data_IF_194443869413
#
_entry.id   IF_194443869413
#
_cell.length_a   1.000
_cell.length_b   1.000
_cell.length_c   1.000
_cell.angle_alpha   90.00
_cell.angle_beta   90.00
_cell.angle_gamma   90.00
#
_symmetry.space_group_name_H-M   'P 1'
#
loop_
_entity.id
_entity.type
_entity.pdbx_description
1 polymer ?
#
# COMPACT_ATOMS: atom_id res chain seq x y z
N UNK A 1 4.56 -31.29 -62.03
CA UNK A 1 5.56 -30.06 -62.15
C UNK A 1 5.40 -29.24 -60.97
N UNK A 2 6.74 -29.44 -59.91
CA UNK A 2 6.76 -28.77 -58.74
C UNK A 2 7.41 -27.41 -59.01
N UNK A 3 6.49 -26.33 -58.42
CA UNK A 3 6.97 -25.31 -58.45
C UNK A 3 8.35 -24.98 -57.24
N UNK A 4 9.08 -24.87 -58.26
CA UNK A 4 10.09 -24.16 -57.68
C UNK A 4 10.56 -22.43 -56.97
N UNK A 5 9.96 -22.72 -55.77
CA UNK A 5 10.28 -21.38 -55.00
C UNK A 5 11.57 -20.89 -54.86
N UNK A 6 11.89 -19.85 -55.78
CA UNK A 6 13.39 -19.14 -55.71
C UNK A 6 13.77 -18.64 -54.27
N UNK A 7 15.53 -18.66 -54.28
CA UNK A 7 16.02 -18.57 -53.14
C UNK A 7 15.77 -16.94 -52.20
N UNK A 8 15.56 -16.24 -53.29
CA UNK A 8 14.49 -14.82 -53.27
C UNK A 8 13.63 -14.55 -52.52
N UNK A 9 12.96 -15.71 -52.88
CA UNK A 9 11.33 -15.68 -52.72
C UNK A 9 11.36 -16.51 -51.22
N UNK A 10 11.92 -17.20 -50.57
CA UNK A 10 12.25 -17.64 -49.33
C UNK A 10 12.57 -16.54 -48.48
N UNK A 11 14.16 -15.68 -48.83
CA UNK A 11 14.42 -14.75 -48.21
C UNK A 11 13.42 -13.61 -48.02
N UNK A 12 12.63 -13.59 -49.19
CA UNK A 12 11.47 -12.48 -48.90
C UNK A 12 10.27 -13.03 -47.76
N UNK A 13 10.30 -14.05 -48.02
CA UNK A 13 9.11 -14.56 -46.92
C UNK A 13 9.72 -15.21 -45.09
N UNK A 14 11.39 -15.12 -45.31
CA UNK A 14 11.78 -15.04 -43.84
C UNK A 14 11.93 -13.29 -43.45
N UNK A 15 11.86 -12.60 -44.52
CA UNK A 15 12.02 -10.82 -44.05
C UNK A 15 10.77 -10.47 -43.92
N UNK A 16 9.65 -11.13 -44.15
CA UNK A 16 8.39 -10.97 -43.73
C UNK A 16 7.87 -11.21 -42.31
N UNK A 17 8.41 -12.52 -41.45
CA UNK A 17 8.01 -13.02 -40.65
C UNK A 17 8.69 -12.43 -39.77
N UNK A 18 10.34 -11.63 -39.84
CA UNK A 18 10.93 -11.06 -39.25
C UNK A 18 10.40 -9.94 -38.70
N UNK A 19 9.32 -9.20 -39.34
CA UNK A 19 8.92 -8.02 -39.24
C UNK A 19 7.50 -8.21 -38.14
N UNK A 20 7.23 -9.68 -37.71
CA UNK A 20 6.33 -9.59 -36.27
C UNK A 20 6.90 -9.16 -35.18
N UNK A 21 7.21 -7.31 -34.98
CA UNK A 21 7.35 -7.13 -33.82
C UNK A 21 6.97 -7.57 -32.65
N UNK A 22 8.37 -8.21 -31.88
CA UNK A 22 8.54 -8.61 -30.24
C UNK A 22 7.34 -7.90 -29.76
N UNK A 23 5.89 -8.12 -29.51
CA UNK A 23 5.39 -7.62 -28.41
C UNK A 23 6.11 -7.25 -27.21
N UNK A 24 6.59 -6.19 -26.84
CA UNK A 24 7.39 -5.99 -25.68
C UNK A 24 6.32 -6.53 -24.40
N UNK A 25 7.57 -7.92 -23.48
CA UNK A 25 6.73 -8.47 -22.31
C UNK A 25 7.19 -7.94 -21.73
N UNK A 26 5.97 -7.38 -20.76
CA UNK A 26 6.04 -6.73 -19.24
C UNK A 26 5.99 -7.99 -18.15
N UNK A 27 7.21 -8.20 -17.62
CA UNK A 27 7.21 -8.94 -16.21
C UNK A 27 6.17 -8.29 -15.29
N UNK A 28 4.89 -8.11 -14.18
CA UNK A 28 4.06 -7.35 -13.32
C UNK A 28 4.49 -8.34 -12.01
N UNK A 29 4.34 -7.44 -11.28
CA UNK A 29 4.67 -7.67 -9.58
C UNK A 29 4.34 -9.83 -9.08
N UNK A 30 3.54 -10.11 -9.86
CA UNK A 30 3.29 -11.35 -9.86
C UNK A 30 3.77 -12.28 -10.55
N UNK A 31 4.89 -12.00 -10.96
CA UNK A 31 6.19 -12.31 -11.58
C UNK A 31 5.52 -13.07 -13.21
N UNK A 32 4.14 -12.25 -13.86
CA UNK A 32 3.84 -13.25 -15.10
C UNK A 32 4.09 -12.31 -15.99
N UNK A 33 4.27 -13.13 -17.20
CA UNK A 33 4.83 -12.39 -18.33
C UNK A 33 3.58 -11.82 -19.33
N UNK A 34 3.36 -10.65 -19.45
CA UNK A 34 2.03 -9.85 -19.80
C UNK A 34 2.66 -9.06 -21.28
N UNK A 35 2.32 -10.23 -22.33
CA UNK A 35 2.25 -9.22 -23.51
C UNK A 35 1.35 -7.73 -23.69
N UNK A 36 2.49 -6.60 -24.17
CA UNK A 36 1.40 -5.37 -24.13
C UNK A 36 1.72 -5.27 -25.67
N UNK A 37 0.50 -4.15 -25.79
CA UNK A 37 0.27 -3.64 -27.35
C UNK A 37 1.06 -2.62 -27.69
N UNK A 38 1.82 -2.24 -28.80
CA UNK A 38 2.53 -1.01 -29.01
C UNK A 38 1.96 0.15 -28.57
N UNK A 39 0.65 0.24 -28.53
CA UNK A 39 0.04 1.57 -27.70
C UNK A 39 -0.63 1.79 -26.80
N UNK A 40 -0.40 2.05 -25.75
CA UNK A 40 -1.43 2.22 -24.90
C UNK A 40 -2.14 3.46 -24.40
N UNK A 41 -3.26 3.71 -25.29
CA UNK A 41 -4.21 4.88 -25.42
C UNK A 41 -5.36 4.84 -23.93
N UNK A 42 -5.83 3.67 -23.81
CA UNK A 42 -7.42 3.63 -23.12
C UNK A 42 -6.52 2.69 -21.47
N UNK A 43 -6.19 3.32 -20.75
CA UNK A 43 -5.69 2.55 -19.65
C UNK A 43 -7.34 1.99 -18.70
N UNK A 44 -7.70 1.00 -18.41
CA UNK A 44 -8.71 0.54 -17.58
C UNK A 44 -8.72 0.19 -15.93
N UNK A 45 -8.64 1.03 -14.86
CA UNK A 45 -7.97 0.51 -13.50
C UNK A 45 -9.29 -0.47 -13.05
N UNK A 46 -8.59 -1.71 -12.44
CA UNK A 46 -9.08 -2.63 -11.39
C UNK A 46 -9.62 -2.59 -10.25
N UNK A 47 -9.06 -1.42 -9.40
CA UNK A 47 -9.16 -1.01 -8.28
C UNK A 47 -8.91 0.88 -7.84
N UNK A 48 -9.40 1.05 -7.32
CA UNK A 48 -9.40 3.00 -7.35
C UNK A 48 -7.40 3.18 -7.07
N UNK A 49 -7.08 2.38 -6.59
CA UNK A 49 -5.28 2.86 -6.00
C UNK A 49 -4.82 2.77 -7.30
N UNK A 50 -5.20 1.81 -8.71
CA UNK A 50 -5.23 1.83 -10.02
C UNK A 50 -5.27 3.21 -10.20
N UNK A 51 -6.55 3.48 -10.23
CA UNK A 51 -7.34 4.62 -10.77
C UNK A 51 -6.25 5.97 -10.82
N UNK A 52 -5.57 5.93 -9.19
CA UNK A 52 -5.24 7.25 -9.07
C UNK A 52 -3.97 7.04 -9.65
N UNK A 53 -3.40 5.96 -9.75
CA UNK A 53 -1.38 5.80 -10.45
C UNK A 53 -1.61 6.30 -11.87
N UNK A 54 -2.96 5.51 -12.44
CA UNK A 54 -2.88 5.90 -13.90
C UNK A 54 -3.31 7.67 -14.16
N UNK A 55 -4.11 8.10 -13.53
CA UNK A 55 -4.72 9.91 -13.20
C UNK A 55 -2.95 10.61 -13.21
N UNK A 56 -2.55 10.16 -11.53
CA UNK A 56 -1.56 10.98 -12.06
C UNK A 56 -0.31 10.78 -13.07
N UNK A 57 0.16 9.77 -13.38
CA UNK A 57 0.55 9.62 -14.52
C UNK A 57 0.29 10.20 -15.93
N UNK A 58 -0.80 10.17 -16.00
CA UNK A 58 -1.00 9.96 -17.53
C UNK A 58 -2.90 10.07 -17.52
N UNK A 59 -3.44 11.61 -16.94
CA UNK A 59 -4.93 11.22 -16.80
C UNK A 59 -5.92 11.56 -18.03
N UNK A 60 -5.01 11.35 -19.34
CA UNK A 60 -5.93 11.44 -20.49
C UNK A 60 -6.33 9.95 -21.03
N UNK A 61 -5.37 9.02 -20.26
CA UNK A 61 -5.42 7.70 -20.56
C UNK A 61 -6.41 6.88 -20.01
N UNK A 62 -6.82 7.51 -18.69
CA UNK A 62 -7.72 6.98 -17.64
C UNK A 62 -9.29 6.86 -18.41
N UNK A 63 -9.39 5.71 -18.71
CA UNK A 63 -11.34 6.05 -19.25
C UNK A 63 -12.24 5.65 -18.26
N UNK A 64 -12.21 5.74 -17.01
CA UNK A 64 -12.82 6.01 -16.10
C UNK A 64 -12.49 5.63 -14.36
N UNK A 65 -12.55 5.96 -13.89
CA UNK A 65 -12.85 5.85 -12.29
C UNK A 65 -13.39 4.15 -11.68
N UNK A 66 -12.52 3.68 -11.04
CA UNK A 66 -12.97 2.40 -10.50
C UNK A 66 -14.22 2.24 -9.73
N UNK A 67 -14.43 3.58 -8.61
CA UNK A 67 -15.36 3.93 -7.41
C UNK A 67 -16.01 5.29 -7.82
N UNK A 68 -16.66 5.34 -6.82
CA UNK A 68 -17.35 6.85 -6.98
C UNK A 68 -16.40 7.96 -6.23
N UNK A 69 -16.28 8.63 -6.36
CA UNK A 69 -15.40 9.89 -6.19
C UNK A 69 -15.75 10.85 -4.78
N UNK A 70 -15.01 10.14 -3.71
CA UNK A 70 -15.44 11.39 -2.09
C UNK A 70 -15.89 12.32 -2.62
N UNK A 71 -17.00 12.84 -2.02
CA UNK A 71 -17.61 14.31 -2.04
C UNK A 71 -17.09 15.39 -2.51
N UNK A 72 -15.86 15.72 -1.83
CA UNK A 72 -14.59 16.70 -1.28
C UNK A 72 -13.99 16.77 -2.87
N UNK A 73 -13.51 15.34 -3.19
CA UNK A 73 -12.49 15.45 -4.22
C UNK A 73 -12.44 16.45 -5.32
N UNK A 74 -13.27 16.14 -5.89
CA UNK A 74 -14.07 17.63 -7.05
C UNK A 74 -13.22 18.74 -6.70
N UNK A 75 -12.92 19.40 -5.78
CA UNK A 75 -11.97 20.42 -5.35
C UNK A 75 -10.22 20.49 -5.39
N UNK A 76 -9.92 18.69 -5.89
CA UNK A 76 -8.68 18.96 -5.48
C UNK A 76 -8.36 18.09 -6.98
N UNK A 77 -9.18 18.06 -8.24
CA UNK A 77 -9.16 17.63 -9.52
C UNK A 77 -9.15 18.04 -10.48
N UNK A 78 -8.55 18.19 -11.15
CA UNK A 78 -9.07 19.14 -12.82
C UNK A 78 -10.47 18.60 -13.09
N UNK A 79 -11.47 19.47 -13.41
CA UNK A 79 -12.58 19.24 -13.71
C UNK A 79 -13.32 18.56 -14.35
N UNK A 80 -12.26 18.32 -15.83
CA UNK A 80 -12.75 17.41 -16.57
C UNK A 80 -12.39 15.80 -16.50
N UNK A 81 -11.42 15.86 -15.64
CA UNK A 81 -11.08 14.38 -14.52
C UNK A 81 -12.39 13.82 -13.88
N UNK A 82 -12.74 14.59 -12.73
CA UNK A 82 -13.61 14.82 -12.21
C UNK A 82 -14.76 14.34 -12.50
N UNK A 83 -15.03 14.39 -13.55
CA UNK A 83 -16.30 13.85 -14.47
C UNK A 83 -16.19 12.47 -15.40
N UNK A 84 -14.89 11.74 -14.97
CA UNK A 84 -15.18 10.51 -15.99
C UNK A 84 -15.90 9.48 -15.72
N UNK A 85 -16.27 8.35 -15.97
CA UNK A 85 -17.59 7.59 -15.28
C UNK A 85 -16.98 6.63 -14.36
N UNK A 86 -18.00 6.34 -13.42
CA UNK A 86 -17.46 5.49 -12.19
C UNK A 86 -18.02 3.90 -13.35
N UNK A 87 -17.09 3.55 -13.72
CA UNK A 87 -16.47 1.83 -14.47
C UNK A 87 -17.42 0.65 -13.29
N UNK A 88 -16.79 0.97 -11.90
CA UNK A 88 -16.85 -0.26 -10.96
C UNK A 88 -15.44 -1.09 -11.08
N UNK A 89 -15.11 -1.60 -9.88
CA UNK A 89 -13.48 -2.11 -9.69
C UNK A 89 -13.82 -3.61 -9.89
N UNK A 90 -12.97 -4.07 -10.90
CA UNK A 90 -12.64 -5.48 -11.44
C UNK A 90 -12.59 -6.23 -10.33
N UNK A 91 -12.05 -6.14 -9.22
CA UNK A 91 -11.60 -7.28 -8.05
C UNK A 91 -12.90 -7.43 -7.44
N UNK A 92 -13.32 -7.37 -7.36
CA UNK A 92 -14.80 -7.76 -6.48
C UNK A 92 -15.01 -9.63 -7.45
N UNK A 93 -16.13 -10.01 -6.69
CA UNK A 93 -16.21 -11.24 -6.83
C UNK A 93 -17.32 -11.40 -7.97
N UNK A 94 -17.36 -11.10 -8.89
CA UNK A 94 -18.17 -11.21 -10.23
C UNK A 94 -17.40 -11.22 -11.45
N UNK A 95 -16.69 -12.68 -11.80
CA UNK A 95 -16.37 -12.37 -13.23
C UNK A 95 -16.74 -11.90 -14.20
N UNK A 96 -17.51 -12.97 -14.56
CA UNK A 96 -18.68 -12.62 -15.67
C UNK A 96 -19.51 -11.10 -16.15
N UNK A 97 -19.34 -10.23 -14.89
CA UNK A 97 -19.75 -9.02 -15.42
C UNK A 97 -18.30 -7.90 -15.62
N UNK A 98 -17.59 -8.58 -14.59
CA UNK A 98 -15.87 -7.78 -14.93
C UNK A 98 -15.71 -8.17 -16.33
N UNK A 99 -16.18 -9.27 -17.45
CA UNK A 99 -15.21 -9.13 -18.15
C UNK A 99 -16.76 -8.56 -19.29
N UNK A 100 -17.66 -8.58 -18.86
CA UNK A 100 -18.76 -7.78 -19.57
C UNK A 100 -18.24 -6.22 -20.07
N UNK A 101 -17.66 -6.01 -18.38
CA UNK A 101 -17.79 -4.32 -18.44
C UNK A 101 -15.81 -4.25 -19.28
N UNK A 102 -15.11 -4.97 -19.34
CA UNK A 102 -14.02 -4.71 -20.08
C UNK A 102 -14.33 -4.67 -21.88
N UNK A 103 -15.15 -5.89 -22.07
CA UNK A 103 -15.82 -5.86 -23.21
C UNK A 103 -16.35 -4.81 -23.87
N UNK A 104 -17.18 -3.89 -22.97
CA UNK A 104 -17.83 -2.62 -23.05
C UNK A 104 -16.46 -1.62 -23.38
N UNK A 105 -15.89 -1.50 -22.16
CA UNK A 105 -14.71 -0.44 -22.54
C UNK A 105 -13.84 -0.63 -23.42
N UNK A 106 -13.49 -1.86 -24.16
CA UNK A 106 -12.52 -2.19 -25.03
C UNK A 106 -10.78 -1.44 -24.15
N UNK A 107 -10.36 -1.53 -23.49
CA UNK A 107 -9.22 -0.76 -22.98
C UNK A 107 -8.20 -1.54 -23.72
N UNK A 108 -6.94 -0.70 -23.95
CA UNK A 108 -5.56 -1.03 -24.19
C UNK A 108 -4.64 -2.15 -23.25
N UNK A 109 -4.92 -1.28 -22.08
CA UNK A 109 -4.39 -2.46 -20.84
C UNK A 109 -5.40 -2.27 -19.76
N UNK A 110 -5.12 -3.39 -18.84
CA UNK A 110 -5.73 -3.07 -17.56
C UNK A 110 -4.50 -3.08 -16.39
N UNK A 111 -4.80 -2.30 -15.17
CA UNK A 111 -4.01 -1.90 -14.69
C UNK A 111 -4.80 -2.32 -13.23
N UNK A 112 -4.23 -3.32 -12.45
CA UNK A 112 -4.54 -3.48 -11.08
C UNK A 112 -3.04 -3.24 -9.93
N UNK A 113 -3.49 -2.18 -8.87
CA UNK A 113 -2.37 -1.61 -8.08
C UNK A 113 -2.53 -2.12 -6.73
N UNK A 114 -2.04 -3.08 -5.62
CA UNK A 114 -2.92 -3.41 -4.80
C UNK A 114 -1.66 -4.56 -4.02
N UNK A 115 -2.23 -5.53 -3.13
CA UNK A 115 -0.91 -6.58 -2.62
C UNK A 115 -1.21 -7.68 -3.90
N UNK A 116 0.09 -8.20 -3.86
CA UNK A 116 0.23 -9.56 -4.80
C UNK A 116 -0.37 -10.32 -3.97
N UNK A 117 -0.81 -11.30 -4.59
CA UNK A 117 -1.38 -12.59 -3.74
C UNK A 117 -1.43 -13.54 -4.86
N UNK A 118 -1.83 -14.63 -4.90
CA UNK A 118 -2.57 -15.76 -5.75
C UNK A 118 -3.75 -15.36 -6.41
N UNK A 119 -4.48 -15.17 -5.72
CA UNK A 119 -5.78 -14.75 -6.18
C UNK A 119 -6.09 -13.44 -7.29
N UNK A 120 -4.70 -12.35 -6.91
CA UNK A 120 -4.60 -11.19 -7.61
C UNK A 120 -4.48 -11.58 -9.03
N UNK A 121 -3.23 -12.83 -8.77
CA UNK A 121 -2.36 -13.24 -10.22
C UNK A 121 -3.47 -14.47 -11.03
N UNK A 122 -4.38 -15.11 -10.62
CA UNK A 122 -5.64 -15.95 -11.17
C UNK A 122 -6.46 -14.90 -11.79
N UNK A 123 -7.08 -14.09 -10.89
CA UNK A 123 -8.28 -13.06 -11.43
C UNK A 123 -7.69 -12.35 -12.57
N UNK A 124 -6.17 -12.05 -12.93
CA UNK A 124 -5.45 -10.99 -13.88
C UNK A 124 -5.21 -12.39 -14.94
N UNK A 125 -5.11 -13.28 -14.58
CA UNK A 125 -4.89 -14.21 -15.97
C UNK A 125 -6.38 -14.81 -16.48
N UNK A 126 -7.30 -14.69 -15.64
CA UNK A 126 -8.67 -15.00 -16.20
C UNK A 126 -9.30 -13.87 -16.94
N UNK A 127 -9.48 -12.92 -16.35
CA UNK A 127 -9.73 -11.52 -17.79
C UNK A 127 -9.04 -11.34 -18.69
N UNK A 128 -7.96 -11.36 -18.41
CA UNK A 128 -6.90 -11.42 -19.49
C UNK A 128 -7.62 -12.59 -20.78
N UNK A 129 -7.24 -14.28 -20.15
CA UNK A 129 -8.08 -15.41 -21.40
C UNK A 129 -8.95 -14.61 -21.67
N UNK A 130 -10.48 -14.11 -20.85
CA UNK A 130 -11.54 -13.95 -21.52
C UNK A 130 -11.92 -12.98 -22.37
N UNK A 131 -10.47 -11.64 -22.35
CA UNK A 131 -11.15 -10.61 -22.91
C UNK A 131 -10.28 -10.68 -24.35
N UNK A 132 -8.80 -10.76 -24.09
CA UNK A 132 -7.92 -10.67 -24.86
C UNK A 132 -6.98 -9.39 -24.24
N UNK A 133 -7.56 -8.60 -23.37
CA UNK A 133 -7.30 -7.32 -22.72
C UNK A 133 -5.63 -7.64 -21.91
N UNK A 134 -4.41 -6.97 -22.13
CA UNK A 134 -3.40 -7.20 -21.26
C UNK A 134 -3.77 -7.11 -19.99
N UNK A 135 -3.53 -7.58 -18.66
CA UNK A 135 -3.76 -7.38 -17.58
C UNK A 135 -2.76 -7.39 -16.64
N UNK A 136 -2.20 -6.26 -15.84
CA UNK A 136 -0.97 -5.98 -15.01
C UNK A 136 -1.44 -6.21 -13.68
N UNK A 137 -0.28 -6.80 -12.70
CA UNK A 137 -0.72 -6.73 -11.03
C UNK A 137 0.68 -5.71 -10.85
N UNK A 138 0.43 -4.79 -10.06
CA UNK A 138 1.51 -3.89 -9.24
C UNK A 138 1.44 -4.23 -7.60
N UNK A 139 2.45 -4.32 -7.83
CA UNK A 139 2.79 -4.03 -5.93
C UNK A 139 2.60 -2.54 -5.33
N UNK A 140 1.50 -2.25 -4.75
CA UNK A 140 1.30 -0.96 -4.03
C UNK A 140 2.48 -0.41 -3.00
N UNK A 141 2.96 -1.45 -2.22
CA UNK A 141 4.04 -1.52 -1.69
C UNK A 141 4.78 0.31 -1.46
N UNK A 142 4.65 0.67 -0.45
CA UNK A 142 5.54 2.55 -0.81
C UNK A 142 6.58 2.47 -0.60
N UNK A 143 7.68 1.60 -0.91
CA UNK A 143 9.17 1.49 -0.62
C UNK A 143 9.38 1.16 -2.53
N UNK A 144 8.63 0.53 -3.02
CA UNK A 144 8.41 0.06 -4.17
C UNK A 144 7.82 1.39 -5.16
N UNK A 145 6.86 2.44 -4.57
CA UNK A 145 5.94 3.58 -5.16
C UNK A 145 7.04 3.90 -6.19
N UNK A 146 8.16 4.36 -5.58
CA UNK A 146 9.04 5.58 -6.79
C UNK A 146 9.72 4.73 -7.97
N UNK A 147 9.74 3.53 -8.07
CA UNK A 147 10.21 2.36 -8.94
C UNK A 147 9.06 2.20 -10.05
N UNK A 148 7.73 2.54 -9.26
CA UNK A 148 6.71 1.59 -10.07
C UNK A 148 6.28 3.02 -10.37
N UNK A 149 6.46 4.53 -10.41
CA UNK A 149 6.24 5.69 -10.94
C UNK A 149 6.69 5.65 -12.14
N UNK A 150 8.33 5.24 -12.29
CA UNK A 150 9.15 5.73 -13.57
C UNK A 150 8.83 4.38 -14.37
N UNK A 151 8.43 3.25 -14.07
CA UNK A 151 8.40 2.02 -14.95
C UNK A 151 6.94 2.14 -15.71
N UNK A 152 5.87 2.40 -14.83
CA UNK A 152 4.61 2.95 -15.71
C UNK A 152 4.54 4.20 -16.57
N UNK A 153 5.33 4.96 -15.83
CA UNK A 153 5.44 6.13 -16.53
C UNK A 153 5.93 6.25 -17.74
N UNK A 154 7.10 5.27 -17.99
CA UNK A 154 7.42 5.12 -19.09
C UNK A 154 7.12 3.82 -20.28
N UNK A 155 6.28 3.05 -19.96
CA UNK A 155 4.88 2.11 -20.28
C UNK A 155 4.06 3.45 -21.01
N UNK A 156 3.52 4.19 -20.22
CA UNK A 156 2.65 4.86 -20.63
C UNK A 156 3.35 5.87 -21.50
N UNK A 157 4.24 6.15 -22.16
CA UNK A 157 4.64 7.32 -22.86
C UNK A 157 5.22 8.40 -21.63
N UNK A 158 5.22 8.53 -21.24
CA UNK A 158 5.17 9.87 -20.13
C UNK A 158 6.15 9.61 -19.24
N UNK A 159 7.46 8.78 -19.56
CA UNK A 159 8.51 8.86 -18.73
C UNK A 159 9.18 9.73 -17.77
N UNK A 160 9.90 11.23 -18.41
CA UNK A 160 9.51 12.23 -17.60
C UNK A 160 8.56 12.41 -16.77
N UNK A 161 7.62 12.49 -16.70
CA UNK A 161 6.64 12.79 -15.39
C UNK A 161 6.70 11.46 -14.74
N UNK A 162 6.94 10.42 -15.27
CA UNK A 162 7.38 9.09 -13.79
C UNK A 162 8.55 9.59 -13.18
N UNK A 163 9.80 10.28 -13.70
CA UNK A 163 10.81 9.89 -13.50
C UNK A 163 10.61 11.10 -12.06
N UNK A 164 9.57 12.60 -12.48
CA UNK A 164 9.73 13.35 -11.69
C UNK A 164 8.96 13.22 -10.54
N UNK A 165 7.89 12.03 -10.63
CA UNK A 165 6.81 11.76 -9.62
C UNK A 165 7.53 11.11 -8.54
N UNK A 166 8.57 9.67 -9.06
CA UNK A 166 9.32 8.71 -8.53
C UNK A 166 10.20 9.36 -7.77
N UNK A 167 11.35 10.80 -8.49
CA UNK A 167 12.05 11.54 -7.28
C UNK A 167 11.62 12.21 -6.19
N UNK A 168 10.28 12.68 -6.21
CA UNK A 168 9.48 13.53 -5.37
C UNK A 168 9.30 12.00 -4.22
N UNK A 169 9.21 11.05 -4.69
CA UNK A 169 8.36 10.05 -3.64
C UNK A 169 9.47 9.17 -3.21
N UNK A 170 11.05 9.23 -3.66
CA UNK A 170 12.07 9.04 -2.92
C UNK A 170 12.55 9.81 -1.86
N UNK A 171 12.26 11.05 -1.80
CA UNK A 171 13.04 12.47 -1.42
C UNK A 171 11.54 12.16 0.20
N UNK A 172 10.72 12.08 -0.40
CA UNK A 172 9.55 11.59 0.83
C UNK A 172 10.03 10.25 1.77
N UNK A 173 10.19 9.32 1.07
CA UNK A 173 10.77 7.95 1.89
C UNK A 173 11.77 8.33 2.19
N UNK A 174 13.03 8.47 1.92
CA UNK A 174 14.30 9.06 2.60
C UNK A 174 14.06 10.14 3.60
N UNK A 175 13.41 11.20 3.53
CA UNK A 175 13.13 12.12 4.57
C UNK A 175 12.70 11.53 5.86
N UNK A 176 11.68 10.15 5.78
CA UNK A 176 11.19 9.91 6.70
C UNK A 176 12.65 8.53 7.36
N UNK A 177 12.75 8.10 6.46
CA UNK A 177 14.09 7.17 7.44
C UNK A 177 14.85 8.13 7.75
N UNK A 178 15.63 8.89 7.42
CA UNK A 178 16.24 10.21 8.36
C UNK A 178 15.90 10.25 9.61
N UNK A 179 14.93 11.06 10.16
CA UNK A 179 14.36 11.08 11.18
C UNK A 179 14.49 9.68 11.67
N UNK A 180 13.84 8.80 11.44
CA UNK A 180 13.56 7.08 12.35
C UNK A 180 15.40 7.27 12.77
N UNK A 181 16.35 7.36 12.11
CA UNK A 181 17.19 7.13 12.35
C UNK A 181 17.69 8.30 13.79
N UNK A 182 17.64 9.53 14.10
CA UNK A 182 17.46 10.28 14.84
C UNK A 182 16.40 10.26 15.78
N UNK A 183 15.21 9.84 15.93
CA UNK A 183 14.67 9.12 16.73
C UNK A 183 14.64 8.11 17.83
N UNK A 184 15.01 8.28 19.14
CA UNK A 184 15.05 7.18 20.04
C UNK A 184 13.92 6.13 19.90
N UNK A 185 14.63 4.91 19.49
CA UNK A 185 13.92 3.72 20.01
C UNK A 185 13.12 3.30 21.16
N UNK A 186 13.05 3.98 21.89
CA UNK A 186 12.80 3.86 23.76
C UNK A 186 11.65 4.98 23.21
N UNK A 187 11.09 6.32 22.65
CA UNK A 187 10.18 6.69 22.60
C UNK A 187 9.42 6.63 21.59
N UNK A 188 9.15 5.38 20.49
CA UNK A 188 8.30 5.22 19.70
C UNK A 188 6.24 5.15 20.53
N UNK A 189 5.85 5.97 20.03
CA UNK A 189 4.89 6.12 20.42
C UNK A 189 3.41 4.77 20.42
N UNK A 190 2.59 4.54 21.46
CA UNK A 190 1.61 3.53 20.71
C UNK A 190 0.90 3.83 19.76
N UNK A 191 0.37 3.67 18.93
CA UNK A 191 -0.98 3.93 17.82
C UNK A 191 -1.95 3.15 17.73
N UNK A 192 -3.32 3.35 17.82
CA UNK A 192 -4.43 2.65 17.60
C UNK A 192 -4.77 3.24 16.07
N UNK A 193 -4.95 2.97 14.82
CA UNK A 193 -5.58 3.08 13.52
C UNK A 193 -6.62 2.26 13.21
N UNK A 194 -7.56 3.19 13.91
CA UNK A 194 -9.08 2.35 13.74
C UNK A 194 -10.15 3.18 12.06
N UNK A 195 -10.49 1.96 11.73
CA UNK A 195 -11.55 1.67 10.44
C UNK A 195 -12.24 1.45 10.51
N UNK A 196 -13.49 2.14 9.28
CA UNK A 196 -14.71 1.88 9.45
C UNK A 196 -15.58 3.09 10.77
N UNK A 197 -16.76 2.73 10.49
CA UNK A 197 -17.47 3.96 10.63
C UNK A 197 -17.94 4.00 12.52
N UNK A 198 -17.24 2.75 13.18
CA UNK A 198 -17.53 2.72 14.66
C UNK A 198 -15.84 2.37 15.09
N UNK A 199 -14.68 2.03 14.31
CA UNK A 199 -13.06 2.52 14.24
C UNK A 199 -12.85 1.30 14.74
N UNK A 200 -13.62 -0.08 15.24
CA UNK A 200 -12.78 -1.06 15.39
C UNK A 200 -12.37 -2.57 14.67
N UNK A 201 -12.39 -1.82 12.88
CA UNK A 201 -11.58 -2.42 12.31
C UNK A 201 -9.85 -2.09 12.44
N UNK A 202 -9.36 -2.62 12.04
CA UNK A 202 -7.55 -2.39 12.49
C UNK A 202 -6.41 -3.41 12.04
N UNK A 203 -5.65 -2.59 11.31
CA UNK A 203 -4.21 -4.03 10.48
C UNK A 203 -3.71 -5.02 11.59
N UNK A 204 -3.16 -5.75 11.82
CA UNK A 204 -2.59 -6.74 11.87
C UNK A 204 -1.16 -6.42 11.86
N UNK A 205 -0.07 -6.80 12.48
CA UNK A 205 1.11 -6.42 12.36
C UNK A 205 1.84 -6.70 11.02
N UNK A 206 1.97 -5.67 9.51
CA UNK A 206 2.62 -5.90 8.89
C UNK A 206 1.14 -6.04 7.75
N UNK A 207 0.33 -5.73 8.52
CA UNK A 207 -0.59 -5.63 7.24
C UNK A 207 -0.80 -3.79 6.45
N UNK A 208 -0.94 -4.08 5.46
CA UNK A 208 -0.83 -3.12 4.66
C UNK A 208 -1.73 -1.58 4.92
N UNK A 209 -2.65 -1.68 5.55
CA UNK A 209 -3.27 -0.86 6.04
C UNK A 209 -2.77 0.31 7.16
N UNK A 210 -1.87 -0.86 8.04
CA UNK A 210 -0.80 -0.25 8.86
C UNK A 210 0.48 -0.09 8.77
N UNK A 211 1.30 -0.52 7.51
CA UNK A 211 2.56 -0.16 7.42
C UNK A 211 2.80 1.09 7.56
N UNK A 212 2.68 1.89 6.86
CA UNK A 212 2.94 3.04 6.76
C UNK A 212 3.42 3.68 7.71
N UNK A 213 2.53 3.66 8.66
CA UNK A 213 2.33 4.09 10.43
C UNK A 213 3.58 3.04 11.37
N UNK A 214 3.35 1.73 10.63
CA UNK A 214 4.64 1.24 11.15
C UNK A 214 6.16 1.37 10.88
N UNK A 215 6.20 1.63 9.61
CA UNK A 215 7.25 2.24 8.90
C UNK A 215 7.63 3.84 9.60
N UNK A 216 6.35 4.39 9.55
CA UNK A 216 6.90 5.69 10.78
C UNK A 216 7.50 5.67 12.34
N UNK A 217 7.66 4.27 12.10
CA UNK A 217 8.50 4.27 13.53
C UNK A 217 7.63 4.09 14.71
N UNK A 218 6.31 3.97 14.79
CA UNK A 218 5.91 4.17 15.67
C UNK A 218 5.04 2.21 16.31
N UNK A 219 4.17 1.87 17.52
CA UNK A 219 4.39 0.59 17.83
C UNK A 219 2.64 0.55 17.55
N UNK A 220 2.16 -0.01 16.31
CA UNK A 220 1.27 -0.70 16.15
C UNK A 220 0.53 -1.41 17.56
N UNK A 221 -0.71 -0.64 18.05
CA UNK A 221 -1.07 -1.97 19.82
C UNK A 221 -1.73 -3.23 19.06
N UNK A 222 -2.31 -2.68 17.34
CA UNK A 222 -3.20 -4.56 17.42
C UNK A 222 -2.03 -5.59 17.04
N UNK A 223 -1.13 -5.20 16.09
CA UNK A 223 0.20 -5.99 16.21
C UNK A 223 0.67 -7.03 17.45
N UNK A 224 -0.27 -6.86 18.49
CA UNK A 224 -0.16 -7.72 19.76
C UNK A 224 -0.83 -9.02 19.77
N UNK A 225 -1.73 -9.09 18.15
CA UNK A 225 -2.80 -9.92 17.78
C UNK A 225 -1.81 -11.07 16.98
N UNK A 226 -1.23 -10.61 16.41
CA UNK A 226 -0.50 -11.29 15.33
C UNK A 226 -0.02 -10.59 14.53
N UNK A 227 0.09 -11.28 13.46
CA UNK A 227 0.61 -10.56 12.12
C UNK A 227 -0.48 -11.05 10.88
N UNK A 228 -0.67 -10.29 10.24
CA UNK A 228 -1.43 -10.37 8.85
C UNK A 228 -2.46 -9.34 8.28
N UNK A 229 -3.43 -9.45 7.30
CA UNK A 229 -4.43 -8.60 7.00
C UNK A 229 -5.28 -7.72 8.09
N UNK A 230 -6.63 -7.60 7.98
CA UNK A 230 -7.30 -6.82 8.62
C UNK A 230 -7.91 -7.54 9.93
N UNK A 231 -7.96 -7.30 11.17
CA UNK A 231 -9.04 -7.95 12.03
C UNK A 231 -9.86 -6.65 12.39
N UNK A 232 -11.10 -7.20 13.60
CA UNK A 232 -11.83 -6.75 14.59
C UNK A 232 -11.58 -6.82 15.74
N UNK A 233 -11.49 -5.84 16.68
CA UNK A 233 -11.02 -5.57 18.05
C UNK A 233 -12.30 -4.99 18.39
N UNK A 234 -12.09 -5.50 20.01
CA UNK A 234 -13.57 -4.98 20.74
C UNK A 234 -12.71 -3.38 21.72
N UNK A 235 -14.13 -2.84 21.82
CA UNK A 235 -13.18 -1.79 23.15
C UNK A 235 -12.78 -2.01 23.88
N UNK A 236 -12.86 -3.01 24.93
CA UNK A 236 -12.08 -3.58 26.30
C UNK A 236 -10.36 -4.12 25.70
N UNK A 237 -10.63 -4.15 24.65
CA UNK A 237 -8.93 -4.51 24.25
C UNK A 237 -8.20 -3.33 23.64
N UNK A 238 -8.99 -2.25 23.04
CA UNK A 238 -8.44 -0.80 22.98
C UNK A 238 -8.08 -0.01 24.16
N UNK A 239 -8.86 -0.12 25.30
CA UNK A 239 -8.32 0.13 26.50
C UNK A 239 -7.36 -0.66 27.11
N UNK A 240 -7.81 -1.82 26.90
CA UNK A 240 -5.94 -2.48 27.71
C UNK A 240 -5.16 -2.75 27.44
N UNK A 241 -4.81 -2.18 25.84
CA UNK A 241 -3.76 -1.17 24.90
C UNK A 241 -3.36 0.02 25.48
N UNK A 242 -4.71 0.93 25.70
CA UNK A 242 -3.82 2.64 26.16
C UNK A 242 -3.35 3.14 25.01
N UNK A 243 -3.62 3.05 23.93
CA UNK A 243 -2.77 3.61 22.87
C UNK A 243 -2.11 5.20 23.29
N UNK A 244 -1.32 5.72 22.81
CA UNK A 244 -0.90 7.18 23.15
C UNK A 244 -1.78 8.28 22.04
N UNK A 245 -1.91 7.69 20.67
CA UNK A 245 -2.33 8.42 19.70
C UNK A 245 -3.36 7.26 19.43
N UNK A 246 -4.52 7.73 18.36
CA UNK A 246 -5.53 7.20 18.20
C UNK A 246 -5.49 7.84 16.54
N UNK A 247 -5.38 7.07 15.40
CA UNK A 247 -6.14 7.96 14.15
C UNK A 247 -7.10 7.60 13.89
N UNK A 248 -8.10 8.03 13.53
CA UNK A 248 -9.29 7.60 12.80
C UNK A 248 -9.13 7.64 11.21
N UNK A 249 -9.51 6.47 10.45
CA UNK A 249 -10.08 6.79 9.19
C UNK A 249 -11.37 7.12 8.74
N UNK A 250 -12.17 7.04 9.50
CA UNK A 250 -13.82 7.74 9.19
C UNK A 250 -14.33 8.75 10.31
N UNK A 251 -14.75 9.97 9.71
CA UNK A 251 -15.17 11.05 10.48
C UNK A 251 -16.11 10.60 11.48
N UNK A 252 -16.79 9.41 11.20
CA UNK A 252 -18.39 8.98 12.56
C UNK A 252 -17.08 8.79 13.66
N UNK A 253 -16.45 7.61 13.96
CA UNK A 253 -15.18 7.26 14.54
C UNK A 253 -14.66 8.54 15.81
N UNK A 254 -14.19 9.73 14.32
CA UNK A 254 -13.04 10.65 15.13
C UNK A 254 -14.56 11.27 16.09
N UNK A 255 -15.31 11.38 15.21
CA UNK A 255 -16.68 12.45 16.29
C UNK A 255 -17.29 11.76 17.58
N UNK A 256 -17.00 10.33 17.61
CA UNK A 256 -17.82 9.55 18.68
C UNK A 256 -16.51 9.27 19.70
N UNK A 257 -14.86 9.36 19.25
CA UNK A 257 -13.86 9.92 20.19
C UNK A 257 -13.99 11.22 20.61
N UNK A 258 -14.50 12.21 20.38
CA UNK A 258 -14.13 13.45 20.35
C UNK A 258 -15.60 13.55 21.97
N UNK A 259 -16.80 13.32 21.16
CA UNK A 259 -17.94 13.27 21.98
C UNK A 259 -18.48 11.96 22.81
N UNK A 260 -17.95 11.24 22.56
CA UNK A 260 -18.62 9.77 22.82
C UNK A 260 -17.90 9.48 24.77
N UNK A 261 -18.77 9.32 25.48
CA UNK A 261 -18.67 9.15 27.31
C UNK A 261 -18.14 8.31 27.22
N UNK A 262 -17.98 6.60 26.88
CA UNK A 262 -17.54 5.39 26.55
C UNK A 262 -15.85 5.44 26.11
N UNK A 263 -15.52 6.58 25.44
CA UNK A 263 -14.01 6.39 25.01
C UNK A 263 -13.03 7.62 26.17
N UNK A 264 -13.64 8.16 27.34
CA UNK A 264 -13.06 9.15 28.16
C UNK A 264 -11.81 8.94 29.05
N UNK A 265 -12.16 7.32 29.12
CA UNK A 265 -11.09 6.66 29.88
C UNK A 265 -9.38 6.35 29.03
N UNK A 266 -9.61 7.27 27.63
CA UNK A 266 -8.30 6.06 26.67
C UNK A 266 -7.09 7.56 27.09
N UNK A 267 -5.80 7.21 26.93
CA UNK A 267 -4.78 8.49 27.33
C UNK A 267 -5.05 9.41 26.07
N UNK A 268 -4.89 8.85 24.60
CA UNK A 268 -5.18 9.65 23.54
C UNK A 268 -6.26 10.61 23.65
N UNK A 269 -7.61 10.18 24.30
CA UNK A 269 -8.64 11.11 24.16
C UNK A 269 -8.29 12.37 25.74
N UNK A 270 -8.06 11.87 26.61
CA UNK A 270 -7.21 12.73 27.83
C UNK A 270 -6.49 13.65 26.84
N UNK A 271 -5.36 13.34 26.29
CA UNK A 271 -4.50 14.22 25.98
C UNK A 271 -4.76 14.93 24.44
N UNK A 272 -6.30 14.79 23.76
CA UNK A 272 -6.13 15.36 22.87
C UNK A 272 -5.63 14.89 21.58
N UNK A 273 -4.66 13.50 21.55
CA UNK A 273 -4.33 12.99 20.52
C UNK A 273 -4.92 12.05 19.81
N UNK A 274 -5.94 12.53 19.68
CA UNK A 274 -7.06 12.00 18.47
C UNK A 274 -6.83 12.54 17.16
N UNK A 275 -6.99 12.20 16.08
CA UNK A 275 -6.62 12.52 14.75
C UNK A 275 -7.11 11.79 13.97
N UNK A 276 -8.10 12.92 12.71
CA UNK A 276 -9.18 11.68 11.56
C UNK A 276 -7.72 12.17 10.18
N UNK A 277 -7.40 10.94 9.78
CA UNK A 277 -6.63 10.73 8.69
C UNK A 277 -7.00 11.78 7.67
N UNK A 278 -6.30 12.51 6.89
CA UNK A 278 -6.75 13.13 5.51
C UNK A 278 -7.25 12.15 4.63
N UNK A 279 -8.27 12.94 3.78
CA UNK A 279 -9.00 11.76 2.66
C UNK A 279 -9.37 12.23 1.29
N UNK A 280 -8.62 13.68 1.42
CA UNK A 280 -8.95 14.71 -0.08
C UNK A 280 -7.62 14.45 -1.04
N UNK A 281 -7.88 14.37 -2.22
CA UNK A 281 -9.26 13.76 -2.97
C UNK A 281 -9.35 12.11 -2.63
N UNK A 282 -8.43 11.56 -2.01
CA UNK A 282 -7.90 10.15 -1.67
C UNK A 282 -6.84 10.25 -0.16
N UNK A 283 -6.83 8.90 0.27
CA UNK A 283 -6.82 8.31 1.51
C UNK A 283 -5.29 8.36 1.37
N UNK A 284 -4.65 9.16 2.66
CA UNK A 284 -3.21 9.37 2.59
C UNK A 284 -2.84 8.33 3.51
N UNK A 285 -3.45 7.37 3.74
CA UNK A 285 -2.87 6.14 4.42
C UNK A 285 -2.97 4.96 3.93
N UNK A 286 -4.79 4.25 3.79
CA UNK A 286 -5.01 3.10 2.90
C UNK A 286 -6.34 3.05 2.19
N UNK A 287 -6.99 4.30 2.52
CA UNK A 287 -8.09 3.97 1.10
C UNK A 287 -8.59 4.61 0.66
N UNK A 288 -8.10 4.27 -0.80
CA UNK A 288 -7.28 3.68 -1.48
C UNK A 288 -5.77 4.19 -1.15
N UNK A 289 -5.50 2.61 -0.50
CA UNK A 289 -3.75 2.33 -0.30
C UNK A 289 -3.16 2.64 -1.77
N UNK A 290 -2.94 3.78 -1.68
CA UNK A 290 -1.81 4.24 -3.02
C UNK A 290 -0.96 5.56 -3.24
N UNK A 291 -0.74 6.43 -4.00
CA UNK A 291 0.24 7.05 -4.08
C UNK A 291 -0.09 8.06 -3.18
N UNK A 292 -0.90 8.66 -2.77
CA UNK A 292 -1.35 9.52 -1.45
C UNK A 292 -0.48 9.14 -0.42
N UNK A 293 -0.25 8.08 0.02
CA UNK A 293 0.75 7.30 0.96
C UNK A 293 1.97 8.20 0.83
N UNK A 294 2.35 8.86 -0.21
CA UNK A 294 3.89 9.63 0.00
C UNK A 294 3.37 10.76 0.62
N UNK A 295 2.52 11.75 0.13
CA UNK A 295 2.06 13.15 1.49
C UNK A 295 1.68 12.31 3.11
N UNK A 296 1.09 11.16 3.37
CA UNK A 296 0.81 10.37 4.14
C UNK A 296 2.13 10.16 5.14
N UNK A 297 3.48 10.28 4.67
CA UNK A 297 4.57 9.41 5.30
C UNK A 297 5.05 10.93 6.01
N UNK A 298 4.53 12.54 5.37
CA UNK A 298 4.74 13.22 5.83
C UNK A 298 4.28 14.15 7.05
N UNK A 299 2.69 13.54 6.49
CA UNK A 299 1.95 14.27 7.51
C UNK A 299 1.80 13.23 8.73
N UNK A 300 2.33 11.59 8.54
CA UNK A 300 2.53 10.80 9.69
C UNK A 300 3.97 11.19 10.55
N UNK A 301 4.80 11.38 10.06
CA UNK A 301 6.46 12.17 10.22
C UNK A 301 6.01 13.40 11.06
N UNK A 302 5.35 14.27 11.01
CA UNK A 302 4.88 15.89 11.46
C UNK A 302 4.09 15.48 12.81
N UNK A 303 3.33 14.41 12.85
CA UNK A 303 2.61 14.04 13.48
C UNK A 303 2.89 13.41 15.11
N UNK A 304 3.92 12.26 14.16
CA UNK A 304 4.47 11.68 15.87
C UNK A 304 6.05 12.20 16.18
N UNK A 305 6.43 13.19 15.48
CA UNK A 305 7.46 13.60 15.71
C UNK A 305 7.54 15.26 15.58
N UNK A 306 6.78 15.96 16.00
CA UNK A 306 6.50 17.00 15.89
C UNK A 306 7.45 18.34 15.92
N UNK A 307 8.97 17.84 17.74
CA UNK A 307 9.81 18.47 17.37
C UNK A 307 11.09 18.04 16.70
N UNK A 308 11.06 17.36 16.07
CA UNK A 308 12.24 16.98 15.03
C UNK A 308 11.84 17.20 13.46
N UNK A 309 10.54 17.09 13.33
CA UNK A 309 10.08 17.66 11.92
C UNK A 309 10.14 19.34 11.63
N UNK A 310 11.58 19.58 10.79
CA UNK A 310 11.48 20.53 10.45
C UNK A 310 11.21 21.36 9.16
N UNK A 311 10.47 20.37 8.55
CA UNK A 311 9.85 20.36 7.23
C UNK A 311 8.60 21.29 7.05
N UNK A 312 8.16 22.24 6.60
CA UNK A 312 6.81 22.32 6.65
C UNK A 312 5.88 21.59 5.58
N UNK A 313 4.97 21.16 6.53
CA UNK A 313 4.15 20.22 6.20
C UNK A 313 3.12 21.10 4.81
N UNK A 314 3.14 22.24 5.21
CA UNK A 314 2.19 23.04 4.03
C UNK A 314 2.79 23.13 2.92
N UNK A 315 3.84 23.41 2.85
CA UNK A 315 4.71 23.60 1.53
C UNK A 315 4.66 21.95 0.66
N UNK A 316 4.97 20.69 2.01
CA UNK A 316 5.06 19.60 1.05
C UNK A 316 3.79 19.23 0.37
N UNK A 317 2.57 20.00 1.13
CA UNK A 317 1.28 19.64 0.32
C UNK A 317 1.33 19.83 -0.78
N UNK A 318 1.29 21.90 -0.75
CA UNK A 318 1.03 22.60 -1.87
C UNK A 318 1.97 21.79 -3.27
N UNK A 319 2.97 21.21 -2.73
CA UNK A 319 4.26 20.57 -4.54
C UNK A 319 3.46 19.48 -4.24
N UNK A 320 3.06 18.46 -3.58
CA UNK A 320 2.30 17.41 -3.75
C UNK A 320 1.42 17.38 -4.76
N UNK A 321 0.25 18.21 -4.08
CA UNK A 321 -1.09 18.63 -5.16
C UNK A 321 -0.62 19.00 -6.28
N UNK A 322 0.19 20.04 -6.63
CA UNK A 322 0.72 20.90 -8.11
C UNK A 322 1.61 19.58 -8.83
N UNK A 323 2.41 18.83 -8.37
CA UNK A 323 3.23 17.71 -8.96
C UNK A 323 1.95 16.52 -9.40
N UNK A 324 1.23 16.00 -8.42
CA UNK A 324 0.77 14.76 -8.50
C UNK A 324 -1.11 15.13 -9.30
N UNK A 325 -0.99 15.90 -8.98
CA UNK A 325 -2.82 16.36 -9.61
C UNK A 325 -2.80 17.90 -9.97
N UNK A 326 -1.91 18.19 -10.51
CA UNK A 326 -1.85 19.78 -11.12
C UNK A 326 -3.04 19.91 -10.85
N UNK A 327 -3.01 20.20 -9.10
CA UNK A 327 -3.88 21.88 -8.86
C UNK A 327 -2.93 23.25 -7.37
N UNK A 328 -2.88 23.71 -7.74
CA UNK A 328 -2.61 24.57 -7.29
C UNK A 328 -3.47 24.66 -5.85
N UNK A 329 -3.27 24.23 -4.66
CA UNK A 329 -4.31 24.61 -3.55
C UNK A 329 -4.17 25.51 -2.76
N UNK A 330 -5.43 26.24 -2.29
CA UNK A 330 -5.68 27.61 -2.10
C UNK A 330 -5.09 27.50 -0.33
N UNK A 331 -5.02 28.78 0.17
CA UNK A 331 -4.49 28.97 1.93
C UNK A 331 -5.76 27.75 2.78
N UNK A 332 -7.12 27.71 2.20
CA UNK A 332 -8.03 27.32 2.93
C UNK A 332 -8.31 26.04 2.90
N UNK A 333 -7.54 25.02 1.23
CA UNK A 333 -7.63 24.00 1.34
C UNK A 333 -6.86 23.36 2.05
N UNK A 334 -5.13 23.62 1.93
CA UNK A 334 -4.08 23.48 2.60
C UNK A 334 -4.55 23.47 4.32
N UNK A 335 -5.27 24.71 4.86
CA UNK A 335 -5.72 25.14 6.67
C UNK A 335 -6.63 23.28 6.99
N UNK A 336 -7.36 23.21 5.32
CA UNK A 336 -8.40 21.82 5.58
C UNK A 336 -7.73 20.74 5.95
N UNK A 337 -6.83 20.32 4.95
CA UNK A 337 -6.12 19.06 5.07
C UNK A 337 -4.72 19.07 6.11
N UNK A 338 -4.02 20.33 6.77
CA UNK A 338 -3.39 20.20 8.14
C UNK A 338 -4.06 20.02 9.20
N UNK A 339 -5.22 20.20 9.38
CA UNK A 339 -5.72 20.38 10.45
C UNK A 339 -6.95 18.97 10.82
N UNK A 340 -7.10 18.22 11.74
CA UNK A 340 -7.59 17.30 11.58
C UNK A 340 -9.52 18.26 11.91
N UNK A 341 -10.53 17.73 11.38
CA UNK A 341 -11.49 18.35 11.58
C UNK A 341 -11.74 17.95 13.13
N UNK A 342 -12.36 19.23 13.56
CA UNK A 342 -12.23 19.42 15.51
C UNK A 342 -11.36 19.65 16.12
N UNK A 343 -9.93 19.82 15.87
CA UNK A 343 -9.19 20.86 16.60
C UNK A 343 -9.19 22.42 16.34
N UNK A 344 -9.66 23.09 17.91
CA UNK A 344 -9.34 24.24 17.76
C UNK A 344 -8.23 25.09 17.60
N UNK A 345 -8.02 25.74 16.86
CA UNK A 345 -6.48 26.21 16.71
C UNK A 345 -5.73 26.57 17.84
N UNK A 346 -4.75 25.74 17.95
CA UNK A 346 -3.90 25.58 19.10
C UNK A 346 -2.61 26.34 18.85
N UNK A 347 -1.88 27.13 19.35
CA UNK A 347 -0.84 27.92 18.63
C UNK A 347 0.51 26.73 18.64
N UNK A 348 1.23 27.20 17.58
CA UNK A 348 2.22 26.09 17.49
C UNK A 348 3.52 26.19 18.67
N UNK A 349 3.83 25.18 18.87
CA UNK A 349 4.15 24.83 20.43
C UNK A 349 3.92 24.28 21.38
N UNK A 350 2.41 23.89 21.37
CA UNK A 350 1.93 23.44 22.45
C UNK A 350 1.56 21.58 22.70
N UNK A 351 2.13 21.20 21.74
CA UNK A 351 2.40 20.08 21.48
C UNK A 351 3.18 19.04 22.01
N UNK A 352 4.14 20.03 22.92
CA UNK A 352 5.08 19.24 23.66
C UNK A 352 4.49 18.87 24.97
N UNK A 353 3.72 17.79 24.82
CA UNK A 353 3.27 17.08 26.49
C UNK A 353 4.83 16.16 26.95
N UNK A 354 5.49 16.07 27.54
CA UNK A 354 6.87 15.51 27.94
C UNK A 354 5.77 14.25 28.03
N UNK A 355 6.65 12.82 27.68
CA UNK A 355 5.94 11.53 28.54
C UNK A 355 6.43 11.50 29.58
N UNK A 356 5.42 11.64 30.04
CA UNK A 356 5.60 11.50 31.83
C UNK A 356 4.96 9.99 32.19
N UNK A 357 5.84 9.06 32.59
CA UNK A 357 5.61 7.79 33.10
C UNK A 357 4.54 7.17 32.83
N UNK A 358 4.66 6.37 31.62
CA UNK A 358 4.11 4.84 31.69
C UNK A 358 5.49 3.93 31.16
N UNK A 359 5.74 3.25 32.98
CA UNK A 359 6.26 2.29 32.76
C UNK A 359 5.94 1.35 32.17
N UNK A 360 7.40 1.23 31.68
CA UNK A 360 7.09 -0.42 29.99
C UNK A 360 6.40 -1.43 30.79
N UNK A 361 5.32 -1.61 30.40
CA UNK A 361 4.43 -2.97 30.79
C UNK A 361 5.36 -4.00 30.00
N UNK A 362 6.16 -4.66 31.08
CA UNK A 362 6.74 -6.12 30.08
C UNK A 362 5.76 -6.87 29.48
N UNK A 363 6.82 -7.15 28.23
CA UNK A 363 6.19 -8.13 27.14
C UNK A 363 5.45 -9.18 28.04
N UNK A 364 4.48 -9.66 27.71
CA UNK A 364 4.20 -11.09 28.54
C UNK A 364 5.30 -12.14 27.58
N UNK A 365 5.56 -13.21 28.07
CA UNK A 365 7.03 -13.77 27.80
C UNK A 365 5.78 -14.52 26.50
N UNK A 366 5.99 -14.67 25.37
CA UNK A 366 5.48 -16.10 24.55
C UNK A 366 6.10 -16.82 23.76
N UNK A 367 7.30 -17.64 25.12
CA UNK A 367 7.09 -18.91 24.84
C UNK A 367 6.07 -19.89 24.21
N UNK A 368 6.06 -20.49 23.52
CA UNK A 368 5.14 -21.43 23.63
C UNK A 368 5.39 -22.52 24.74
N UNK A 369 4.54 -22.60 25.62
CA UNK A 369 4.23 -24.01 26.47
C UNK A 369 4.94 -24.87 25.85
N UNK A 370 6.32 -25.65 25.78
CA UNK A 370 6.04 -26.72 25.59
C UNK A 370 5.96 -27.94 26.91
N UNK A 371 5.09 -28.88 26.70
CA UNK A 371 4.75 -29.57 27.33
C UNK A 371 6.07 -30.13 28.46
N UNK A 372 5.89 -29.99 30.10
CA UNK A 372 6.90 -30.14 31.02
C UNK A 372 6.93 -31.91 31.01
N UNK A 373 8.16 -32.44 30.57
CA UNK A 373 8.73 -34.04 30.79
C UNK A 373 9.14 -34.05 32.38
N UNK A 374 8.31 -34.69 32.49
CA UNK A 374 8.24 -34.97 34.19
C UNK A 374 8.96 -36.51 33.74
N UNK A 375 10.38 -36.49 33.51
CA UNK A 375 11.25 -37.99 33.99
C UNK A 375 12.30 -37.50 34.37
N UNK A 376 12.19 -38.06 35.62
CA UNK A 376 13.24 -38.27 36.75
C UNK A 376 14.51 -39.54 36.01
N UNK A 377 15.70 -39.12 36.14
CA UNK A 377 16.75 -39.55 35.80
C UNK A 377 17.18 -40.90 36.54
N UNK A 378 17.12 -42.10 35.59
CA UNK A 378 17.93 -43.08 36.58
C UNK A 378 19.52 -43.28 36.33
N UNK A 379 19.90 -43.60 38.00
CA UNK A 379 21.46 -43.84 37.90
C UNK A 379 21.95 -44.56 37.25
N UNK A 380 23.80 -44.10 36.98
CA UNK A 380 24.71 -44.72 36.49
C UNK A 380 24.87 -45.96 36.76
N UNK A 381 24.93 -46.70 35.60
CA UNK A 381 25.51 -48.17 35.71
C UNK A 381 25.88 -48.65 34.42
N UNK A 382 27.06 -49.31 34.48
CA UNK A 382 28.53 -49.54 33.46
C UNK A 382 28.35 -49.98 32.81
N UNK A 383 28.94 -49.68 31.35
CA UNK A 383 30.15 -51.12 31.14
C UNK A 383 29.57 -51.55 29.72
N UNK A 384 29.97 -51.63 28.46
CA UNK A 384 29.98 -52.46 27.55
C UNK A 384 29.56 -52.43 26.50
N UNK A 385 30.57 -52.15 25.14
CA UNK A 385 31.08 -52.70 23.81
C UNK A 385 30.14 -53.13 22.82
N UNK A 386 29.96 -52.80 21.31
CA UNK A 386 30.13 -53.13 20.27
C UNK A 386 29.63 -51.95 19.04
N UNK A 387 29.63 -52.25 18.25
CA UNK A 387 30.12 -51.70 16.88
C UNK A 387 29.19 -51.57 15.99
N UNK A 388 29.22 -51.02 15.04
CA UNK A 388 28.55 -50.51 14.13
C UNK A 388 26.91 -50.76 13.39
N UNK A 389 26.71 -49.72 12.64
CA UNK A 389 25.76 -49.95 11.75
C UNK A 389 25.08 -48.62 11.48
N UNK A 390 25.94 -47.89 10.21
CA UNK A 390 25.27 -46.91 9.99
C UNK A 390 24.96 -46.80 8.50
N UNK A 391 23.43 -46.83 8.22
CA UNK A 391 22.67 -46.89 6.50
C UNK A 391 22.97 -45.59 5.93
N UNK A 392 23.33 -46.26 4.69
CA UNK A 392 23.48 -45.65 3.06
C UNK A 392 22.64 -44.70 2.90
N UNK A 393 22.93 -43.33 2.44
CA UNK A 393 22.66 -42.42 1.64
C UNK A 393 22.18 -42.58 0.22
N UNK A 394 21.30 -42.64 -0.92
CA UNK A 394 21.51 -42.90 -2.06
C UNK A 394 22.36 -41.48 -2.76
N UNK A 395 23.20 -42.49 -3.69
CA UNK A 395 23.97 -41.38 -4.41
C UNK A 395 23.10 -40.44 -5.52
N UNK A 396 23.83 -39.70 -5.87
CA UNK A 396 22.77 -38.70 -7.44
C UNK A 396 24.03 -39.07 -8.22
N UNK A 397 23.46 -38.83 -9.50
CA UNK A 397 23.90 -39.26 -11.07
C UNK A 397 25.14 -38.38 -11.86
N UNK A 398 26.12 -38.62 -12.26
CA UNK A 398 26.73 -37.68 -12.34
C UNK A 398 26.10 -36.69 -13.70
N UNK A 399 26.79 -35.70 -13.90
CA UNK A 399 26.79 -35.06 -15.71
C UNK A 399 27.48 -35.55 -16.22
N UNK A 400 27.34 -35.35 -17.47
CA UNK A 400 28.63 -35.81 -18.83
C UNK A 400 28.89 -34.29 -19.29
N UNK A 401 30.50 -34.20 -19.75
CA UNK A 401 31.53 -33.57 -20.25
C UNK A 401 30.79 -33.41 -21.54
#
# INVERSE_FOLDING_TARGET
MPLRLSAASVILLLALLAGLGQAAAFVDSAERYVPLPDRLGRVMAANQSAAVLVFVLAPEKLVGWSDALPRGAQAYLPGKFARLPVLGPLIRPNPPEAAQLVARTRPDLIIEFGPVSPEAAARADWLQQQTGVPYIVLDNNIQTTPTMLRTIGAMLGVGQRGEDLGFYADSAIDALRGRLLIAPATERPLVYYGRGADGLESGLGGSQATADIEQAGVINVVARLGSGELTRVTRDQIFAWNPAIIIAEQRSFYESLQRGREWRGLAAVANKRVYLAPAEPFGWIDNPAGVNRIIGLYWLTNLFYPDQYQEDLRANMREFYEKFYTVKLTDRQVEALARPAGTQAETPGALAVPLLGAEPVPFPDTTPNAPAVTGRPPGRGGLGGGASGLPNLPSIPGTPQ
#
